data_IF_220366394876
#
_entry.id   IF_220366394876
#
_cell.length_a   1.000
_cell.length_b   1.000
_cell.length_c   1.000
_cell.angle_alpha   90.00
_cell.angle_beta   90.00
_cell.angle_gamma   90.00
#
_symmetry.space_group_name_H-M   'P 1'
#
loop_
_entity.id
_entity.type
_entity.pdbx_description
1 polymer ?
#
# COMPACT_ATOMS: atom_id res chain seq x y z
N UNK A 1 20.07 -1.43 -1.64
CA UNK A 1 19.17 -0.31 -1.62
C UNK A 1 17.90 -0.51 0.11
N UNK A 2 18.46 0.04 0.64
CA UNK A 2 17.83 0.17 2.29
C UNK A 2 15.90 0.90 2.37
N UNK A 3 15.60 -0.60 2.96
CA UNK A 3 14.05 0.15 3.45
C UNK A 3 14.65 0.78 4.58
N UNK A 4 13.74 2.44 4.66
CA UNK A 4 13.77 3.28 6.03
C UNK A 4 12.05 3.12 6.67
N UNK A 5 11.98 1.62 6.77
CA UNK A 5 10.83 1.62 7.73
C UNK A 5 10.71 2.18 8.98
N UNK A 6 9.63 2.75 9.40
CA UNK A 6 10.33 3.60 10.96
C UNK A 6 10.20 2.19 12.10
N UNK A 7 11.03 2.39 12.85
CA UNK A 7 11.15 0.99 14.05
C UNK A 7 9.86 1.64 15.42
N UNK A 8 9.82 0.94 16.14
CA UNK A 8 9.18 1.08 17.23
C UNK A 8 9.46 2.07 17.67
N UNK A 9 11.14 2.07 17.85
CA UNK A 9 11.49 2.93 18.84
C UNK A 9 11.15 4.25 18.37
N UNK A 10 10.55 4.82 16.83
CA UNK A 10 10.51 6.11 16.21
C UNK A 10 9.37 6.20 16.83
N UNK A 11 8.59 5.91 17.63
CA UNK A 11 7.03 6.30 17.89
C UNK A 11 7.12 6.17 19.84
N UNK A 12 7.81 7.95 20.25
CA UNK A 12 7.74 8.09 21.21
C UNK A 12 7.35 7.37 22.68
N UNK A 13 6.86 7.89 23.29
CA UNK A 13 6.53 7.40 25.02
C UNK A 13 5.11 7.87 24.95
N UNK A 14 5.03 9.13 23.71
CA UNK A 14 3.96 9.98 24.14
C UNK A 14 2.85 9.79 23.22
N UNK A 15 1.29 10.31 23.42
CA UNK A 15 -0.02 10.51 22.78
C UNK A 15 0.42 10.18 20.96
N UNK A 16 0.26 8.97 20.54
CA UNK A 16 0.13 8.14 19.57
C UNK A 16 -1.24 8.27 18.87
N UNK A 17 -1.49 9.49 17.93
CA UNK A 17 -2.71 9.18 17.08
C UNK A 17 -2.93 8.11 16.04
N UNK A 18 -3.85 7.11 16.23
CA UNK A 18 -4.72 6.50 16.00
C UNK A 18 -5.83 6.27 15.12
N UNK A 19 -6.42 5.91 14.07
CA UNK A 19 -7.26 5.15 13.48
C UNK A 19 -7.83 4.02 13.00
N UNK A 20 -9.18 4.02 13.13
CA UNK A 20 -9.64 2.63 12.46
C UNK A 20 -10.39 3.04 11.22
N UNK A 21 -9.55 2.28 10.10
CA UNK A 21 -9.70 2.09 8.83
C UNK A 21 -11.28 1.69 8.44
N UNK A 22 -11.89 1.27 8.95
CA UNK A 22 -13.29 0.74 8.46
C UNK A 22 -14.38 2.11 9.14
N UNK A 23 -14.01 2.37 10.09
CA UNK A 23 -15.17 3.75 11.19
C UNK A 23 -14.69 4.65 10.79
N UNK A 24 -13.41 5.34 10.17
CA UNK A 24 -12.99 6.21 11.07
C UNK A 24 -12.65 6.97 12.53
N UNK A 25 -13.01 6.09 13.45
CA UNK A 25 -12.81 6.54 14.83
C UNK A 25 -11.79 6.78 14.99
N UNK A 26 -11.26 8.02 14.93
CA UNK A 26 -9.69 8.34 15.51
C UNK A 26 -9.31 8.70 17.17
N UNK A 27 -8.55 8.17 17.78
CA UNK A 27 -8.57 7.98 18.97
C UNK A 27 -7.12 8.12 19.09
N UNK A 28 -6.38 8.78 20.54
CA UNK A 28 -4.97 8.90 20.83
C UNK A 28 -4.90 7.24 21.80
N UNK A 29 -3.60 7.33 21.83
CA UNK A 29 -3.30 5.82 22.70
C UNK A 29 -1.53 6.43 23.44
N UNK A 30 -1.78 6.17 24.48
CA UNK A 30 -0.36 6.56 25.53
C UNK A 30 0.12 5.17 25.85
N UNK A 31 1.11 4.72 26.34
CA UNK A 31 1.87 3.81 27.39
C UNK A 31 1.69 2.76 26.73
N UNK A 32 1.90 2.50 24.90
CA UNK A 32 2.02 1.47 24.11
C UNK A 32 3.41 1.26 24.64
N UNK A 33 3.04 -0.42 24.78
CA UNK A 33 4.41 -1.55 24.76
C UNK A 33 4.72 -1.56 23.43
N UNK A 34 6.25 -1.92 23.09
CA UNK A 34 7.06 -1.72 22.16
C UNK A 34 6.47 -3.13 21.26
N UNK A 35 5.61 -4.07 21.40
CA UNK A 35 4.89 -4.74 20.27
C UNK A 35 3.99 -3.86 19.57
N UNK A 36 2.94 -3.30 19.94
CA UNK A 36 2.06 -2.36 20.41
C UNK A 36 2.34 -1.69 18.94
N UNK A 37 3.83 -1.11 19.43
CA UNK A 37 4.09 0.07 18.92
C UNK A 37 4.77 -0.56 17.38
N UNK A 38 4.97 -1.90 17.24
CA UNK A 38 5.96 -2.15 15.81
C UNK A 38 4.36 -2.63 15.16
N UNK A 39 3.56 -3.33 15.88
CA UNK A 39 1.64 -3.77 15.59
C UNK A 39 1.28 -2.69 14.94
N UNK A 40 1.29 -1.39 15.18
CA UNK A 40 0.80 -0.53 14.45
C UNK A 40 1.76 -0.40 13.30
N UNK A 41 2.78 0.12 13.47
CA UNK A 41 3.98 0.31 11.97
C UNK A 41 3.37 -0.58 11.07
N UNK A 42 3.26 -1.71 11.41
CA UNK A 42 3.15 -3.11 10.84
C UNK A 42 1.61 -3.14 9.73
N UNK A 43 0.77 -2.59 10.87
CA UNK A 43 -1.02 -2.43 10.48
C UNK A 43 -1.23 -1.61 9.31
N UNK A 44 -0.38 -0.26 9.66
CA UNK A 44 -0.50 1.01 8.69
C UNK A 44 0.13 0.81 7.37
N UNK A 45 1.21 -0.29 7.86
CA UNK A 45 1.67 -0.61 6.29
C UNK A 45 0.89 -1.58 5.40
N UNK A 46 0.62 -2.76 6.13
CA UNK A 46 -0.37 -3.41 5.49
C UNK A 46 -1.73 -2.84 4.88
N UNK A 47 -2.53 -2.30 5.90
CA UNK A 47 -3.52 -1.65 5.28
C UNK A 47 -3.42 -0.80 3.78
N UNK A 48 -2.27 0.14 4.35
CA UNK A 48 -1.99 1.00 2.96
C UNK A 48 -1.62 -0.11 1.71
N UNK A 49 -0.50 -0.99 1.91
CA UNK A 49 -0.36 -2.20 0.99
C UNK A 49 -1.71 -2.89 0.45
N UNK A 50 -2.92 -2.65 1.15
CA UNK A 50 -3.83 -3.33 0.49
C UNK A 50 -4.89 -2.64 -0.70
N UNK A 51 -4.91 -1.42 -0.43
CA UNK A 51 -5.07 -0.71 -1.23
C UNK A 51 -4.35 -0.42 -2.44
N UNK A 52 -2.99 -0.37 -2.55
CA UNK A 52 -2.13 -0.15 -3.56
C UNK A 52 -2.35 -1.61 -4.11
N UNK A 53 -2.19 -2.95 -3.70
CA UNK A 53 -2.10 -4.25 -4.18
C UNK A 53 -3.49 -3.99 -4.91
N UNK A 54 -4.69 -3.89 -4.81
CA UNK A 54 -5.91 -3.65 -5.30
C UNK A 54 -5.68 -2.66 -7.00
N UNK A 55 -4.92 -1.90 -6.94
CA UNK A 55 -4.77 -0.75 -8.27
C UNK A 55 -3.70 -1.81 -8.96
N UNK A 56 -2.32 -2.57 -8.50
CA UNK A 56 -1.45 -3.35 -8.78
C UNK A 56 -2.11 -5.04 -9.24
N UNK A 57 -3.31 -5.45 -9.23
CA UNK A 57 -3.95 -6.66 -9.74
C UNK A 57 -4.95 -5.27 -10.88
N UNK A 58 -5.43 -4.71 -11.19
CA UNK A 58 -5.76 -3.80 -12.05
C UNK A 58 -4.50 -3.43 -12.94
N UNK A 59 -3.85 -3.66 -12.68
CA UNK A 59 -2.20 -3.18 -13.69
C UNK A 59 -2.24 -4.74 -14.36
N UNK A 60 -2.25 -5.46 -13.13
CA UNK A 60 -2.22 -6.85 -13.72
C UNK A 60 -3.22 -7.70 -15.26
N UNK A 61 -4.60 -7.06 -14.62
CA UNK A 61 -5.70 -7.67 -15.88
C UNK A 61 -4.83 -6.89 -17.56
N UNK A 62 -4.98 -5.24 -17.31
CA UNK A 62 -4.50 -5.09 -18.30
C UNK A 62 -3.13 -4.90 -18.76
N UNK A 63 -2.11 -5.70 -18.57
CA UNK A 63 -1.39 -5.98 -19.23
C UNK A 63 -1.47 -7.66 -19.44
N UNK A 64 -2.77 -8.43 -18.68
CA UNK A 64 -2.98 -9.80 -19.21
C UNK A 64 -4.06 -9.60 -20.52
N UNK A 65 -4.87 -8.87 -20.60
CA UNK A 65 -5.58 -8.98 -21.78
C UNK A 65 -5.07 -7.52 -22.77
N UNK A 66 -3.76 -7.11 -22.74
CA UNK A 66 -3.02 -6.04 -23.43
C UNK A 66 -1.47 -6.45 -23.82
N UNK A 67 -1.36 -7.63 -23.65
CA UNK A 67 0.32 -8.18 -23.66
C UNK A 67 1.36 -6.80 -24.39
N UNK A 68 1.04 -6.41 -25.15
CA UNK A 68 2.11 -5.40 -26.01
C UNK A 68 1.35 -4.07 -25.70
N UNK A 69 0.56 -3.54 -24.87
CA UNK A 69 0.75 -2.20 -24.45
C UNK A 69 1.87 -1.18 -24.61
N UNK A 70 2.14 0.00 -25.41
CA UNK A 70 2.99 0.63 -24.91
C UNK A 70 2.48 1.83 -24.55
N UNK A 71 1.32 2.18 -23.98
CA UNK A 71 0.46 3.18 -23.24
C UNK A 71 1.49 4.06 -22.50
N UNK A 72 1.86 5.06 -22.52
CA UNK A 72 3.12 5.41 -21.42
C UNK A 72 2.89 5.82 -20.39
N UNK A 73 1.68 5.71 -19.87
CA UNK A 73 1.39 5.86 -18.20
C UNK A 73 2.03 4.21 -17.74
N UNK A 74 1.87 2.93 -18.64
CA UNK A 74 2.46 1.59 -18.28
C UNK A 74 3.79 1.30 -19.20
N UNK A 75 4.43 1.40 -20.27
CA UNK A 75 5.45 1.72 -20.97
C UNK A 75 7.38 1.77 -20.07
N UNK A 76 7.01 2.74 -18.95
CA UNK A 76 8.06 2.77 -17.97
C UNK A 76 8.12 1.94 -17.05
N UNK A 77 7.28 1.58 -16.50
CA UNK A 77 6.78 0.17 -15.45
C UNK A 77 6.93 -0.77 -15.99
N UNK A 78 7.05 -1.62 -16.96
CA UNK A 78 6.94 -3.09 -17.29
C UNK A 78 8.15 -3.18 -17.83
N UNK A 79 8.61 -4.08 -18.37
CA UNK A 79 9.78 -4.93 -19.22
C UNK A 79 9.16 -4.95 -20.74
N UNK A 80 9.83 -4.33 -21.20
CA UNK A 80 9.40 -4.08 -22.86
C UNK A 80 9.48 -5.51 -23.23
N UNK A 81 7.81 -6.03 -23.32
CA UNK A 81 7.52 -7.07 -23.28
C UNK A 81 7.11 -7.41 -25.39
N UNK A 82 7.38 -8.53 -26.24
CA UNK A 82 7.92 -7.85 -27.51
C UNK A 82 6.93 -8.12 -28.23
N UNK A 83 7.10 -7.46 -29.28
CA UNK A 83 6.35 -7.64 -31.04
C UNK A 83 4.70 -8.01 -30.96
N UNK A 84 3.84 -7.83 -30.00
CA UNK A 84 2.34 -8.11 -30.07
C UNK A 84 2.11 -6.41 -30.27
N UNK A 85 1.49 -5.81 -31.05
CA UNK A 85 0.78 -4.75 -31.06
C UNK A 85 -0.27 -4.16 -30.14
N UNK A 86 -0.19 -3.68 -29.22
CA UNK A 86 -1.19 -3.71 -28.32
C UNK A 86 -2.41 -2.61 -28.48
N UNK A 87 -3.55 -2.49 -27.93
CA UNK A 87 -4.80 -1.68 -28.37
C UNK A 87 -4.60 -0.93 -27.58
N UNK A 88 -3.56 0.80 -27.78
CA UNK A 88 -3.64 1.49 -26.10
C UNK A 88 -4.65 2.22 -26.34
N UNK A 89 -5.73 2.37 -27.28
CA UNK A 89 -7.32 2.97 -27.46
C UNK A 89 -7.95 2.55 -26.04
N UNK A 90 -7.94 1.34 -25.98
CA UNK A 90 -8.46 0.28 -25.19
C UNK A 90 -8.44 0.50 -23.72
N UNK A 91 -7.04 0.70 -23.88
CA UNK A 91 -6.00 1.02 -22.43
C UNK A 91 -6.77 2.56 -21.99
N UNK A 92 -6.60 3.58 -22.61
CA UNK A 92 -7.22 4.70 -22.51
C UNK A 92 -8.63 4.72 -22.10
N UNK A 93 -9.19 3.88 -22.70
CA UNK A 93 -11.02 4.23 -22.18
C UNK A 93 -10.42 3.19 -20.83
N UNK A 94 -10.07 2.92 -20.67
CA UNK A 94 -9.86 2.08 -19.58
C UNK A 94 -9.48 2.74 -17.95
N UNK A 95 -8.39 3.80 -18.36
CA UNK A 95 -8.02 4.71 -17.53
C UNK A 95 -8.41 5.64 -17.41
N UNK A 96 -9.21 5.92 -18.55
CA UNK A 96 -10.48 7.64 -18.19
C UNK A 96 -11.75 7.12 -17.65
N UNK A 97 -11.86 5.55 -17.25
CA UNK A 97 -13.43 4.98 -16.30
C UNK A 97 -12.46 4.79 -14.95
N UNK A 98 -11.41 4.79 -14.84
CA UNK A 98 -10.22 4.13 -13.40
C UNK A 98 -9.84 5.75 -13.30
N UNK A 99 -9.93 6.40 -12.79
CA UNK A 99 -9.29 7.89 -12.65
C UNK A 99 -8.14 7.26 -10.97
N UNK A 100 -8.53 6.77 -10.28
CA UNK A 100 -8.02 5.68 -8.59
C UNK A 100 -6.69 5.39 -9.69
N UNK A 101 -6.98 4.59 -10.94
CA UNK A 101 -5.63 3.71 -11.08
C UNK A 101 -5.13 4.99 -11.87
N UNK A 102 -5.61 5.57 -12.83
CA UNK A 102 -4.68 6.72 -13.31
C UNK A 102 -3.93 7.26 -13.14
N UNK A 103 -4.18 7.85 -12.02
CA UNK A 103 -3.52 8.89 -10.89
C UNK A 103 -2.82 8.19 -10.24
N UNK A 104 -2.40 7.05 -9.52
CA UNK A 104 -1.94 5.99 -8.92
C UNK A 104 -0.48 5.90 -10.29
N UNK A 105 -0.83 5.13 -11.46
CA UNK A 105 0.00 5.45 -12.70
C UNK A 105 1.25 6.62 -12.89
N UNK A 106 0.23 7.70 -12.80
CA UNK A 106 0.96 9.49 -12.68
C UNK A 106 1.72 9.38 -11.58
N UNK A 107 1.78 9.39 -10.87
CA UNK A 107 2.79 9.81 -9.50
C UNK A 107 3.37 8.42 -9.04
N UNK A 108 3.07 7.44 -9.26
CA UNK A 108 4.27 6.16 -8.72
C UNK A 108 5.64 6.08 -10.04
N UNK A 109 6.89 6.07 -9.11
CA UNK A 109 7.83 5.11 -10.12
C UNK A 109 8.15 4.24 -9.14
N UNK A 110 7.96 2.87 -10.48
CA UNK A 110 8.25 1.74 -10.01
C UNK A 110 8.14 0.52 -11.15
N UNK A 111 8.94 -0.31 -10.84
CA UNK A 111 9.25 -1.54 -11.69
C UNK A 111 7.47 -2.65 -11.54
N UNK A 112 6.93 -2.86 -12.18
CA UNK A 112 5.70 -3.36 -11.77
C UNK A 112 5.93 -5.06 -11.48
N UNK A 113 6.57 -5.78 -12.36
CA UNK A 113 7.45 -6.99 -11.77
C UNK A 113 7.86 -7.10 -10.15
N UNK A 114 8.76 -6.18 -9.92
CA UNK A 114 9.53 -6.27 -8.68
C UNK A 114 7.96 -5.68 -7.69
N UNK A 115 7.43 -4.63 -7.78
CA UNK A 115 6.75 -4.16 -6.91
C UNK A 115 5.23 -5.20 -6.65
N UNK A 116 4.86 -5.41 -7.85
CA UNK A 116 3.78 -6.37 -7.17
C UNK A 116 4.42 -7.53 -6.85
N UNK A 117 5.37 -8.38 -6.68
CA UNK A 117 5.62 -9.51 -6.50
C UNK A 117 5.81 -9.11 -4.25
N UNK A 118 6.65 -8.00 -4.44
CA UNK A 118 7.10 -7.38 -3.41
C UNK A 118 6.13 -7.36 -1.85
N UNK A 119 4.48 -6.60 -2.52
CA UNK A 119 3.78 -6.21 -2.19
C UNK A 119 3.00 -7.53 -1.74
N UNK A 120 3.16 -8.71 -2.56
CA UNK A 120 2.41 -9.73 -2.62
C UNK A 120 3.05 -10.71 -1.40
N UNK A 121 4.06 -10.69 -1.42
CA UNK A 121 5.08 -11.17 -0.61
C UNK A 121 4.95 -11.03 0.95
N UNK A 122 5.11 -9.15 1.50
CA UNK A 122 4.93 -8.37 2.40
C UNK A 122 2.79 -8.70 2.79
N UNK A 123 1.95 -8.51 1.96
CA UNK A 123 0.67 -9.11 2.90
C UNK A 123 0.53 -10.66 3.16
N UNK A 124 1.23 -11.18 2.32
CA UNK A 124 1.12 -12.71 2.53
C UNK A 124 1.83 -13.11 3.84
N UNK A 125 2.83 -12.89 4.63
CA UNK A 125 3.74 -12.67 5.57
C UNK A 125 3.38 -12.22 6.73
N UNK A 126 2.91 -10.89 6.52
CA UNK A 126 2.10 -10.07 7.90
C UNK A 126 0.75 -10.41 8.30
N UNK A 127 -0.20 -10.80 7.12
CA UNK A 127 -1.28 -11.40 7.15
C UNK A 127 -1.89 -11.97 8.62
N UNK A 128 -1.14 -13.00 9.27
CA UNK A 128 -1.46 -13.52 10.70
C UNK A 128 -1.05 -12.94 11.58
N UNK A 129 0.02 -11.61 11.44
CA UNK A 129 0.38 -11.31 12.64
C UNK A 129 -0.79 -9.70 12.84
N UNK A 130 -1.39 -9.28 11.56
CA UNK A 130 -2.64 -8.45 11.34
C UNK A 130 -4.12 -8.74 12.01
N UNK A 131 -3.90 -9.87 11.80
CA UNK A 131 -5.26 -11.05 12.45
C UNK A 131 -5.60 -11.28 13.86
N UNK A 132 -4.06 -11.24 14.46
CA UNK A 132 -4.25 -11.34 16.11
C UNK A 132 -4.47 -9.38 16.34
N UNK A 133 -4.38 -8.73 16.29
CA UNK A 133 -5.18 -7.55 16.11
C UNK A 133 -4.98 -7.10 17.60
N UNK A 134 -3.83 -6.67 18.03
CA UNK A 134 -3.37 -6.09 18.78
C UNK A 134 -3.71 -5.00 19.78
N UNK A 135 -3.90 -3.91 18.77
CA UNK A 135 -4.37 -2.56 19.09
C UNK A 135 -6.27 -2.96 18.39
N UNK A 136 -7.13 -2.90 18.78
CA UNK A 136 -8.27 -2.94 18.37
C UNK A 136 -8.86 -1.74 18.16
N UNK A 137 -9.83 -1.62 17.29
CA UNK A 137 -11.01 -0.14 17.21
C UNK A 137 -11.67 -0.90 18.52
N UNK A 138 -12.53 -0.15 19.13
CA UNK A 138 -13.29 -0.11 20.00
C UNK A 138 -14.71 -0.13 19.49
N UNK A 139 -14.93 0.36 18.86
CA UNK A 139 -16.07 0.46 18.21
C UNK A 139 -17.02 -0.20 17.03
N UNK A 140 -15.95 -0.86 16.09
CA UNK A 140 -16.37 -2.11 14.93
C UNK A 140 -15.94 -3.17 15.83
N UNK A 141 -14.68 -3.61 16.80
CA UNK A 141 -14.19 -4.78 16.85
C UNK A 141 -13.37 -5.72 15.59
N UNK A 142 -13.26 -5.13 14.55
CA UNK A 142 -13.33 -5.95 13.18
C UNK A 142 -12.21 -5.78 13.16
N UNK A 143 -11.84 -4.68 12.53
CA UNK A 143 -10.37 -4.11 12.30
C UNK A 143 -9.53 -4.10 13.26
N UNK A 144 -8.11 -3.55 13.84
CA UNK A 144 -6.86 -3.40 14.59
C UNK A 144 -7.20 -1.64 13.75
N UNK A 145 -6.66 -0.76 15.05
CA UNK A 145 -6.23 0.53 14.81
C UNK A 145 -4.79 0.49 14.06
N UNK A 146 -4.85 1.87 13.57
CA UNK A 146 -3.87 1.87 12.60
C UNK A 146 -2.88 3.27 13.36
N UNK A 147 -1.43 3.42 12.74
CA UNK A 147 -1.23 5.36 12.81
C UNK A 147 -1.93 6.16 11.73
N UNK A 148 -2.34 7.29 12.24
CA UNK A 148 -2.87 8.23 11.72
C UNK A 148 -1.68 8.40 10.14
N UNK A 149 -2.67 8.96 9.11
CA UNK A 149 -1.51 8.90 8.06
C UNK A 149 -0.45 10.05 8.24
N UNK A 150 -0.85 11.37 8.76
CA UNK A 150 0.51 12.48 9.06
C UNK A 150 1.18 11.72 10.08
N UNK A 151 1.03 11.19 11.06
CA UNK A 151 1.91 10.54 11.96
C UNK A 151 2.84 10.12 11.51
N UNK A 152 2.35 8.89 10.68
CA UNK A 152 3.12 7.23 10.08
C UNK A 152 4.25 8.25 8.93
N UNK A 153 3.42 9.07 8.50
CA UNK A 153 4.51 9.98 7.34
C UNK A 153 5.64 10.76 8.01
N UNK A 154 5.46 11.69 9.52
CA UNK A 154 6.38 12.21 10.05
C UNK A 154 7.44 11.29 10.81
N UNK A 155 6.92 10.28 10.84
CA UNK A 155 8.15 8.80 11.48
C UNK A 155 8.92 8.18 10.98
N UNK A 156 8.69 8.85 9.63
CA UNK A 156 10.07 8.46 8.48
C UNK A 156 9.76 7.17 7.20
N UNK A 157 8.29 7.15 7.30
CA UNK A 157 8.04 6.23 6.10
C UNK A 157 8.03 6.62 5.35
N UNK A 158 8.98 6.34 4.38
CA UNK A 158 9.28 6.24 2.63
C UNK A 158 9.01 5.12 2.08
N UNK A 159 8.21 5.42 1.52
CA UNK A 159 7.63 3.71 0.31
C UNK A 159 8.80 3.46 -0.55
N UNK A 160 9.12 2.64 -0.84
CA UNK A 160 9.94 2.36 -1.88
C UNK A 160 9.58 2.79 -3.09
N UNK A 161 11.05 3.53 -3.51
CA UNK A 161 10.62 3.61 -4.84
C UNK A 161 11.43 2.77 -5.36
N UNK A 162 10.54 1.84 -6.00
CA UNK A 162 11.31 0.76 -6.95
C UNK A 162 11.62 0.85 -8.21
#
# INVERSE_FOLDING_TARGET
MTLFMPDADDIGDSDVPVECPQCGLSQRRVGLTQPEKQFLIDSTLYHRLCAEYRLLLRINEILTDFPGTRHPLLADKVASSGARAGDDGAVDAILDRDPELREFLQRSHFRFDRRFAWVDEYLEHHREVIARALVRCPECEQQSMVLDEAFYARIGFRTPRA
#
